data_IF_648708536526
#
_entry.id   IF_648708536526
#
_cell.length_a   1.000
_cell.length_b   1.000
_cell.length_c   1.000
_cell.angle_alpha   90.00
_cell.angle_beta   90.00
_cell.angle_gamma   90.00
#
_symmetry.space_group_name_H-M   'P 1'
#
loop_
_entity.id
_entity.type
_entity.pdbx_description
1 polymer ?
#
# COMPACT_ATOMS: atom_id res chain seq x y z
N UNK A 1 -19.70 7.07 -20.49
CA UNK A 1 -20.51 6.58 -19.39
C UNK A 1 -19.47 5.77 -18.39
N UNK A 2 -20.07 6.35 -17.33
CA UNK A 2 -19.02 5.78 -15.90
C UNK A 2 -19.77 4.37 -15.59
N UNK A 3 -18.81 2.96 -15.89
CA UNK A 3 -19.14 1.97 -15.56
C UNK A 3 -19.41 1.55 -14.03
N UNK A 4 -20.63 1.49 -13.21
CA UNK A 4 -20.62 1.38 -11.81
C UNK A 4 -20.89 -0.20 -11.85
N UNK A 5 -20.70 -0.62 -10.54
CA UNK A 5 -21.35 -2.09 -10.27
C UNK A 5 -21.18 -3.38 -11.47
N UNK A 6 -19.96 -3.05 -12.03
CA UNK A 6 -19.83 -3.81 -13.03
C UNK A 6 -19.34 -5.31 -12.22
N UNK A 7 -18.80 -5.37 -11.27
CA UNK A 7 -18.41 -6.32 -10.80
C UNK A 7 -19.11 -6.37 -9.28
N UNK A 8 -19.95 -6.10 -8.67
CA UNK A 8 -20.45 -6.32 -7.25
C UNK A 8 -20.88 -7.31 -7.11
N UNK A 9 -21.65 -8.22 -7.84
CA UNK A 9 -22.22 -9.87 -7.54
C UNK A 9 -21.11 -10.42 -7.20
N UNK A 10 -19.62 -10.08 -7.93
CA UNK A 10 -18.24 -10.68 -7.73
C UNK A 10 -18.26 -10.59 -6.37
N UNK A 11 -18.03 -9.08 -6.33
CA UNK A 11 -17.00 -8.61 -4.98
C UNK A 11 -17.76 -9.14 -3.80
N UNK A 12 -19.39 -9.62 -3.70
CA UNK A 12 -20.17 -9.92 -2.77
C UNK A 12 -19.77 -11.30 -2.20
N UNK A 13 -19.39 -11.82 -3.75
CA UNK A 13 -19.00 -13.46 -3.48
C UNK A 13 -17.91 -14.00 -2.91
N UNK A 14 -16.91 -12.79 -2.61
CA UNK A 14 -15.64 -12.71 -2.14
C UNK A 14 -15.49 -13.02 -0.85
N UNK A 15 -15.07 -14.03 0.08
CA UNK A 15 -15.18 -14.74 1.27
C UNK A 15 -14.51 -13.77 1.97
N UNK A 16 -15.07 -13.05 3.26
CA UNK A 16 -14.36 -12.06 3.99
C UNK A 16 -12.66 -12.42 4.43
N UNK A 17 -12.67 -13.76 4.84
CA UNK A 17 -10.92 -14.37 5.36
C UNK A 17 -10.40 -14.18 3.95
N UNK A 18 -10.72 -13.65 2.85
CA UNK A 18 -10.26 -13.52 1.38
C UNK A 18 -10.04 -11.86 1.18
N UNK A 19 -10.32 -10.90 1.75
CA UNK A 19 -10.32 -9.92 1.76
C UNK A 19 -9.50 -9.33 2.82
N UNK A 20 -8.27 -10.33 3.64
CA UNK A 20 -7.14 -9.62 4.68
C UNK A 20 -5.98 -10.47 3.82
N UNK A 21 -5.18 -9.08 3.61
CA UNK A 21 -3.66 -9.27 2.98
C UNK A 21 -3.29 -10.42 4.42
N UNK A 22 -2.66 -11.49 4.01
CA UNK A 22 -1.81 -12.44 5.53
C UNK A 22 -0.28 -11.87 5.40
N UNK A 23 0.33 -11.67 3.92
CA UNK A 23 1.48 -11.88 3.85
C UNK A 23 2.27 -10.34 4.43
N UNK A 24 3.61 -10.70 5.02
CA UNK A 24 3.89 -9.14 5.35
C UNK A 24 4.24 -8.35 4.00
N UNK A 25 3.78 -7.26 4.43
CA UNK A 25 2.86 -5.89 3.39
C UNK A 25 4.11 -4.67 3.98
N UNK A 26 5.08 -3.99 2.93
CA UNK A 26 5.75 -2.52 3.07
C UNK A 26 4.71 -1.65 2.66
N UNK A 27 4.28 -0.39 3.11
CA UNK A 27 3.95 0.36 2.65
C UNK A 27 5.20 1.92 2.69
N UNK A 28 5.38 2.13 1.52
CA UNK A 28 6.20 3.37 1.48
C UNK A 28 5.46 4.69 0.81
N UNK A 29 5.44 5.51 1.69
CA UNK A 29 4.16 6.63 1.58
C UNK A 29 5.71 8.46 1.45
N UNK A 30 4.56 9.45 0.82
CA UNK A 30 5.11 10.10 0.80
C UNK A 30 4.37 12.11 0.68
N UNK A 31 5.26 12.91 1.21
CA UNK A 31 4.29 14.44 1.57
C UNK A 31 3.41 14.68 -0.14
N UNK A 32 4.16 14.27 -0.84
CA UNK A 32 3.74 14.98 -1.88
C UNK A 32 2.87 14.26 -3.04
N UNK A 33 1.66 13.66 -2.90
CA UNK A 33 0.73 12.73 -3.78
C UNK A 33 -0.24 13.40 -4.25
N UNK A 34 -0.59 13.39 -5.52
CA UNK A 34 -0.97 14.30 -6.75
C UNK A 34 -2.38 13.90 -6.40
N UNK A 35 -3.04 13.31 -5.56
CA UNK A 35 -4.61 13.00 -5.41
C UNK A 35 -4.95 12.39 -4.08
N UNK A 36 -4.99 13.85 -3.42
CA UNK A 36 -5.80 14.15 -1.80
C UNK A 36 -4.40 13.55 -0.68
N UNK A 37 -4.87 13.75 0.29
CA UNK A 37 -3.70 13.23 1.89
C UNK A 37 -4.69 12.40 2.48
N UNK A 38 -4.52 11.38 1.47
CA UNK A 38 -5.23 10.02 1.94
C UNK A 38 -4.06 9.64 3.36
N UNK A 39 -4.46 9.35 4.31
CA UNK A 39 -3.75 7.79 5.23
C UNK A 39 -4.00 7.11 5.02
N UNK A 40 -3.52 6.85 3.77
CA UNK A 40 -3.20 4.97 3.62
C UNK A 40 -2.49 4.20 4.49
N UNK A 41 -1.75 4.16 5.93
CA UNK A 41 -1.91 3.56 6.79
C UNK A 41 -3.30 3.03 7.28
N UNK A 42 -3.86 4.30 7.99
CA UNK A 42 -5.05 4.18 8.19
C UNK A 42 -6.01 3.28 7.58
N UNK A 43 -5.88 3.18 6.25
CA UNK A 43 -7.03 2.60 5.31
C UNK A 43 -6.37 1.00 5.08
N UNK A 44 -5.22 0.90 4.78
CA UNK A 44 -4.94 -0.34 4.85
C UNK A 44 -4.82 -1.46 5.91
N UNK A 45 -4.77 -0.72 7.22
CA UNK A 45 -4.60 -1.22 8.80
C UNK A 45 -5.55 -2.15 8.85
N UNK A 46 -7.54 -2.04 8.62
CA UNK A 46 -7.65 -3.36 8.72
C UNK A 46 -7.73 -4.47 7.83
N UNK A 47 -7.32 -4.35 6.79
CA UNK A 47 -7.09 -5.56 6.14
C UNK A 47 -5.84 -5.87 5.86
N UNK A 48 -4.69 -5.21 6.56
CA UNK A 48 -2.96 -5.65 6.38
C UNK A 48 -2.60 -5.83 7.64
N UNK A 49 -2.92 -6.75 8.37
CA UNK A 49 -2.40 -7.25 9.62
C UNK A 49 -0.77 -6.88 10.11
N UNK A 50 -0.06 -7.59 9.26
CA UNK A 50 1.56 -7.40 9.23
C UNK A 50 2.18 -6.28 8.44
N UNK A 51 1.20 -5.06 8.72
CA UNK A 51 1.69 -3.97 7.37
C UNK A 51 3.09 -2.93 7.96
N UNK A 52 4.30 -2.84 7.65
CA UNK A 52 5.19 -1.84 7.98
C UNK A 52 4.83 -1.16 7.28
N UNK A 53 4.97 0.45 7.83
CA UNK A 53 4.85 1.87 6.92
C UNK A 53 6.24 2.73 7.19
N UNK A 54 6.49 2.87 5.97
CA UNK A 54 7.81 3.88 6.15
C UNK A 54 7.29 5.28 5.26
N UNK A 55 7.15 6.40 5.85
CA UNK A 55 7.24 7.77 5.35
C UNK A 55 8.84 8.66 4.76
N UNK A 56 8.30 8.82 3.24
CA UNK A 56 9.84 9.95 3.09
C UNK A 56 9.20 11.06 2.89
N UNK A 57 9.83 11.80 2.80
CA UNK A 57 9.89 13.28 2.96
C UNK A 57 10.18 13.23 1.23
N UNK A 58 9.50 12.97 -0.04
CA UNK A 58 9.80 13.62 -1.32
C UNK A 58 8.75 13.59 -2.18
N UNK A 59 8.26 13.84 -3.19
CA UNK A 59 7.15 13.70 -4.44
C UNK A 59 6.99 11.98 -4.58
N UNK A 60 6.02 11.85 -5.10
CA UNK A 60 4.29 10.99 -5.49
C UNK A 60 5.60 9.59 -6.36
N UNK A 61 6.70 10.14 -7.23
CA UNK A 61 7.94 9.12 -7.76
C UNK A 61 8.84 9.00 -6.55
N UNK A 62 8.66 8.40 -5.56
CA UNK A 62 9.68 7.49 -4.38
C UNK A 62 10.82 6.97 -4.84
N UNK A 63 10.50 5.80 -5.83
CA UNK A 63 11.79 5.50 -6.35
C UNK A 63 12.39 6.44 -6.94
N UNK A 64 12.29 6.87 -7.78
CA UNK A 64 12.71 7.86 -8.81
C UNK A 64 13.81 9.05 -7.60
N UNK A 65 13.18 9.45 -6.32
CA UNK A 65 13.96 10.61 -5.85
C UNK A 65 14.44 9.96 -4.51
N UNK A 66 14.31 8.37 -4.23
CA UNK A 66 14.52 8.09 -3.33
C UNK A 66 15.20 6.73 -3.75
N UNK A 67 16.11 6.45 -4.93
CA UNK A 67 16.31 5.09 -5.19
C UNK A 67 17.51 4.14 -4.34
N UNK A 68 18.53 4.88 -3.81
CA UNK A 68 19.02 4.29 -2.73
C UNK A 68 18.24 3.59 -1.78
N UNK A 69 17.88 4.66 -1.16
CA UNK A 69 16.99 4.21 0.05
C UNK A 69 15.40 3.26 -0.04
N UNK A 70 15.37 3.20 -1.12
CA UNK A 70 14.28 2.13 -1.47
C UNK A 70 15.07 1.31 -1.54
N UNK A 71 15.93 0.99 -2.36
CA UNK A 71 16.70 0.30 -2.84
C UNK A 71 17.14 -0.70 -1.97
N UNK A 72 17.90 0.07 -0.32
CA UNK A 72 18.00 -0.87 0.71
C UNK A 72 17.45 -1.05 1.62
N UNK A 73 15.75 -0.33 1.99
CA UNK A 73 14.63 -0.72 2.24
C UNK A 73 14.11 -1.94 1.84
N UNK A 74 13.99 -1.88 0.50
CA UNK A 74 13.65 -3.42 -0.07
C UNK A 74 14.61 -4.73 0.51
N UNK A 75 15.86 -4.59 0.42
CA UNK A 75 16.57 -5.19 0.89
C UNK A 75 16.53 -5.85 2.18
N UNK A 76 16.26 -4.85 3.33
CA UNK A 76 15.99 -5.28 4.63
C UNK A 76 15.21 -5.66 4.59
N UNK A 77 13.72 -5.36 3.86
CA UNK A 77 12.33 -6.07 4.08
C UNK A 77 12.43 -7.31 3.49
N UNK A 78 13.01 -7.89 2.39
CA UNK A 78 13.08 -9.36 1.52
C UNK A 78 13.95 -10.11 2.71
N UNK A 79 15.13 -9.65 3.36
CA UNK A 79 15.86 -11.18 4.49
C UNK A 79 14.68 -10.82 5.54
N UNK A 80 13.89 -10.81 5.74
CA UNK A 80 12.54 -10.98 6.74
C UNK A 80 13.44 -9.51 8.12
N UNK A 81 13.87 -8.95 8.05
CA UNK A 81 14.44 -7.68 8.83
C UNK A 81 13.50 -7.01 9.44
#
# INVERSE_FOLDING_TARGET
MQLHGINEADDKAIPLKNTIIHQPTLLITSDMFITSPVEFPSRMSPYVPNLKVVHWKCGHWIQLQKSQETNALLEEFFKGE
#
